data_IF_977740794116
#
_entry.id   IF_977740794116
#
_cell.length_a   1.000
_cell.length_b   1.000
_cell.length_c   1.000
_cell.angle_alpha   90.00
_cell.angle_beta   90.00
_cell.angle_gamma   90.00
#
_symmetry.space_group_name_H-M   'P 1'
#
loop_
_entity.id
_entity.type
_entity.pdbx_description
1 polymer ?
#
# COMPACT_ATOMS: atom_id res chain seq x y z
N UNK A 1 -4.05 5.93 14.52
CA UNK A 1 -2.85 6.38 14.06
C UNK A 1 -3.58 5.37 12.98
N UNK A 2 -3.58 5.95 12.08
CA UNK A 2 -3.42 4.48 10.14
C UNK A 2 -2.36 4.56 10.05
N UNK A 3 -2.71 3.01 9.10
CA UNK A 3 -1.80 2.25 8.59
C UNK A 3 -0.06 3.14 7.74
N UNK A 4 -0.75 4.09 6.45
CA UNK A 4 -0.41 4.89 6.16
C UNK A 4 0.36 6.27 6.55
N UNK A 5 -0.62 6.72 7.85
CA UNK A 5 0.40 7.65 9.00
C UNK A 5 1.71 7.31 9.51
N UNK A 6 1.25 6.20 9.96
CA UNK A 6 2.22 5.62 10.69
C UNK A 6 3.29 4.91 9.61
N UNK A 7 3.22 4.70 8.71
CA UNK A 7 4.43 4.67 7.49
C UNK A 7 5.29 5.75 6.99
N UNK A 8 4.16 6.85 6.98
CA UNK A 8 4.65 8.58 6.60
C UNK A 8 5.77 8.67 8.41
N UNK A 9 5.48 8.42 9.38
CA UNK A 9 6.32 9.30 10.62
C UNK A 9 7.47 7.96 10.70
N UNK A 10 7.32 6.90 10.35
CA UNK A 10 8.77 6.17 9.88
C UNK A 10 9.80 6.90 9.28
N UNK A 11 9.43 7.23 8.54
CA UNK A 11 10.54 7.59 7.52
C UNK A 11 11.47 8.85 8.38
N UNK A 12 12.18 8.87 8.16
CA UNK A 12 13.48 10.26 8.53
C UNK A 12 13.45 11.59 7.45
N UNK A 13 12.51 12.41 7.80
CA UNK A 13 12.74 13.51 7.24
C UNK A 13 12.34 14.16 7.96
N UNK A 14 13.14 15.54 7.64
CA UNK A 14 13.25 17.04 8.00
C UNK A 14 11.23 17.67 8.80
N UNK A 15 11.15 18.26 9.63
CA UNK A 15 10.29 18.58 10.10
C UNK A 15 9.37 19.70 8.68
N UNK A 16 8.18 19.71 8.45
CA UNK A 16 7.87 20.39 7.59
C UNK A 16 7.35 19.99 6.20
N UNK A 17 7.87 18.85 6.36
CA UNK A 17 8.19 18.09 4.85
C UNK A 17 6.50 17.43 5.11
N UNK A 18 6.19 17.16 3.59
CA UNK A 18 4.92 16.91 3.47
C UNK A 18 5.17 15.23 2.02
N UNK A 19 4.57 14.50 3.13
CA UNK A 19 4.79 13.20 2.43
C UNK A 19 3.00 12.59 2.18
N UNK A 20 3.40 11.81 0.62
CA UNK A 20 2.37 11.25 0.30
C UNK A 20 2.59 9.73 0.36
N UNK A 21 1.89 9.13 1.18
CA UNK A 21 1.42 7.44 1.11
C UNK A 21 0.09 6.81 0.38
N UNK A 22 0.62 5.90 -0.46
CA UNK A 22 -0.20 5.35 -0.94
C UNK A 22 -0.04 3.68 -0.45
N UNK A 23 -1.17 3.03 0.35
CA UNK A 23 -1.11 1.67 0.68
C UNK A 23 -2.02 0.94 -0.13
N UNK A 24 -1.65 -0.09 -0.31
CA UNK A 24 -2.12 -1.30 -1.56
C UNK A 24 -1.89 -2.36 -0.06
N UNK A 25 -2.61 -2.72 0.52
CA UNK A 25 -2.94 -3.80 1.36
C UNK A 25 -4.18 -4.94 0.91
N UNK A 26 -4.55 -5.58 1.95
CA UNK A 26 -4.96 -7.06 1.52
C UNK A 26 -6.44 -6.68 0.67
N UNK A 27 -7.10 -5.92 1.11
CA UNK A 27 -8.66 -5.57 1.32
C UNK A 27 -8.91 -4.36 1.14
N UNK A 28 -8.25 -3.26 1.49
CA UNK A 28 -8.05 -1.34 1.20
C UNK A 28 -6.96 -1.35 0.13
N UNK A 29 -7.40 -0.08 -0.38
CA UNK A 29 -6.18 0.93 -0.77
C UNK A 29 -6.84 2.17 0.33
N UNK A 30 -5.36 2.40 0.88
CA UNK A 30 -5.59 4.09 1.78
C UNK A 30 -4.30 4.96 0.93
N UNK A 31 -5.09 6.15 0.40
CA UNK A 31 -3.97 7.07 0.38
C UNK A 31 -3.85 8.39 1.45
N UNK A 32 -2.95 8.84 2.33
CA UNK A 32 -3.15 10.22 2.24
C UNK A 32 -1.85 11.00 2.13
N UNK A 33 -1.99 12.78 2.24
CA UNK A 33 -1.01 13.28 2.28
C UNK A 33 -1.10 13.79 3.76
N UNK A 34 0.57 14.04 4.16
CA UNK A 34 1.11 14.40 5.62
C UNK A 34 1.65 15.30 5.89
N UNK A 35 1.64 16.16 6.76
CA UNK A 35 2.98 17.32 7.08
C UNK A 35 3.17 16.92 8.09
N UNK A 36 5.02 16.35 8.18
CA UNK A 36 5.67 16.07 9.32
C UNK A 36 5.84 17.09 10.25
N UNK A 37 5.92 17.23 11.59
CA UNK A 37 5.96 18.17 12.46
C UNK A 37 6.39 17.62 13.44
N UNK A 38 7.88 18.48 14.09
CA UNK A 38 8.41 17.77 15.09
C UNK A 38 9.91 16.98 15.06
N UNK A 39 9.98 16.21 16.06
CA UNK A 39 11.23 15.02 15.82
C UNK A 39 12.79 15.94 16.07
N UNK A 40 12.58 17.32 16.17
CA UNK A 40 13.49 18.83 16.08
C UNK A 40 14.66 18.14 17.30
N UNK A 41 15.85 18.86 17.77
CA UNK A 41 15.97 18.75 19.05
C UNK A 41 17.22 17.68 19.27
N UNK A 42 17.91 17.68 20.35
CA UNK A 42 18.59 16.13 20.92
C UNK A 42 17.79 15.87 22.24
N UNK A 43 17.46 14.43 22.56
CA UNK A 43 17.17 13.85 23.94
C UNK A 43 18.23 14.66 24.78
N UNK A 44 18.02 15.06 26.02
CA UNK A 44 19.03 15.10 27.14
C UNK A 44 19.50 13.74 27.47
N UNK A 45 20.66 13.12 27.59
CA UNK A 45 21.03 11.62 28.33
C UNK A 45 19.99 11.81 29.62
N UNK A 46 19.81 12.51 30.69
CA UNK A 46 18.90 12.19 31.88
C UNK A 46 17.31 12.13 31.10
N UNK A 47 17.43 12.30 30.64
CA UNK A 47 15.67 12.15 29.77
C UNK A 47 15.62 11.05 29.10
N UNK A 48 16.58 10.57 28.82
CA UNK A 48 16.51 9.12 28.21
C UNK A 48 16.35 8.02 29.20
N UNK A 49 17.22 8.22 30.28
CA UNK A 49 17.69 7.19 31.37
C UNK A 49 15.85 7.63 32.12
N UNK A 50 15.24 8.72 32.21
CA UNK A 50 14.01 8.48 32.85
C UNK A 50 13.12 8.09 32.50
N UNK A 51 13.08 7.93 30.91
CA UNK A 51 12.38 7.28 30.37
C UNK A 51 11.78 5.84 30.28
N UNK A 52 13.62 5.40 30.35
CA UNK A 52 13.94 3.94 30.58
C UNK A 52 13.32 3.55 32.01
N UNK A 53 13.10 4.16 33.23
CA UNK A 53 12.45 4.25 34.30
C UNK A 53 10.80 4.44 34.30
N UNK A 54 9.96 4.61 33.24
CA UNK A 54 8.47 5.10 33.20
C UNK A 54 8.30 6.15 33.73
N UNK A 55 9.03 7.10 33.64
CA UNK A 55 9.03 8.55 34.40
C UNK A 55 8.45 9.74 32.76
N UNK A 56 7.74 10.52 33.18
CA UNK A 56 7.37 11.57 31.74
C UNK A 56 8.72 13.02 32.07
N UNK A 57 9.28 12.69 31.21
CA UNK A 57 10.58 13.39 30.71
C UNK A 57 10.04 14.55 29.53
N UNK A 58 9.00 14.97 29.21
CA UNK A 58 8.21 15.61 28.22
C UNK A 58 8.68 17.49 28.78
N UNK A 59 8.89 17.51 30.29
CA UNK A 59 9.18 18.73 30.57
C UNK A 59 11.27 19.14 30.58
N UNK A 60 11.44 18.04 30.77
CA UNK A 60 13.21 17.79 30.64
C UNK A 60 13.60 17.46 29.22
N UNK A 61 13.16 16.98 28.17
CA UNK A 61 13.54 16.66 26.60
C UNK A 61 13.36 18.20 26.01
N UNK A 62 14.12 18.72 25.44
CA UNK A 62 14.09 19.47 23.96
C UNK A 62 13.32 19.41 23.21
N UNK A 63 13.21 17.89 22.76
CA UNK A 63 12.97 17.21 21.98
C UNK A 63 11.82 17.51 21.72
N UNK A 64 11.29 17.86 20.48
CA UNK A 64 10.08 17.86 19.79
C UNK A 64 9.14 16.83 19.40
N UNK A 65 8.01 16.33 20.11
CA UNK A 65 7.61 14.91 19.59
C UNK A 65 7.35 14.83 17.93
N UNK A 66 7.83 14.00 17.42
CA UNK A 66 7.30 14.16 15.67
C UNK A 66 5.67 13.76 15.43
N UNK A 67 4.84 14.14 14.92
CA UNK A 67 3.82 13.84 15.07
C UNK A 67 3.46 14.57 13.35
N UNK A 68 2.25 13.98 12.72
CA UNK A 68 1.85 13.72 11.62
C UNK A 68 0.21 14.59 11.27
N UNK A 69 0.48 15.70 10.75
CA UNK A 69 -0.54 16.40 10.48
C UNK A 69 -1.38 16.10 9.36
N UNK A 70 -2.64 15.44 9.45
CA UNK A 70 -3.33 14.88 7.88
C UNK A 70 -3.53 16.08 6.72
N UNK A 71 -3.28 16.10 5.57
CA UNK A 71 -3.43 17.68 4.66
C UNK A 71 -4.67 16.95 4.28
N UNK A 72 -4.70 15.46 3.65
CA UNK A 72 -5.48 14.73 2.95
C UNK A 72 -5.89 13.43 2.83
N UNK A 73 -6.96 13.00 2.59
CA UNK A 73 -6.93 11.49 3.01
C UNK A 73 -8.18 10.78 1.99
N UNK A 74 -8.10 9.26 1.47
CA UNK A 74 -8.63 8.91 0.51
C UNK A 74 -8.79 7.20 0.39
N UNK A 75 -9.43 6.64 0.27
CA UNK A 75 -9.20 5.41 0.27
C UNK A 75 -10.35 4.58 -0.66
N UNK A 76 -10.25 3.26 -0.68
CA UNK A 76 -11.75 2.12 -1.14
C UNK A 76 -11.39 0.81 -0.54
N UNK A 77 -12.35 0.33 -1.10
CA UNK A 77 -12.39 -1.07 -0.39
C UNK A 77 -11.84 -2.38 -1.81
N UNK A 78 -11.29 -2.06 -2.46
CA UNK A 78 -10.57 -2.63 -3.46
C UNK A 78 -9.11 -3.06 -2.93
N UNK A 79 -8.48 -4.42 -2.76
CA UNK A 79 -6.94 -4.50 -2.29
C UNK A 79 -6.88 -6.54 -3.07
N UNK A 80 -5.51 -6.97 -2.40
CA UNK A 80 -4.77 -8.01 -2.86
C UNK A 80 -5.43 -9.04 -3.34
N UNK A 81 -7.22 -9.18 -2.28
CA UNK A 81 -8.02 -10.29 -2.49
C UNK A 81 -8.91 -9.94 -3.54
N UNK A 82 -8.90 -8.75 -3.67
CA UNK A 82 -10.11 -8.38 -4.93
C UNK A 82 -9.16 -9.08 -6.33
N UNK A 83 -7.79 -8.77 -6.38
CA UNK A 83 -7.13 -8.89 -7.63
C UNK A 83 -7.12 -10.43 -7.62
N UNK A 84 -6.87 -11.04 -6.35
CA UNK A 84 -6.86 -13.11 -6.66
C UNK A 84 -8.37 -13.69 -6.77
N UNK A 85 -9.86 -12.60 -6.74
CA UNK A 85 -10.64 -13.37 -7.39
C UNK A 85 -10.78 -13.03 -8.86
N UNK A 86 -10.20 -11.64 -9.34
CA UNK A 86 -10.04 -11.72 -10.34
C UNK A 86 -8.89 -12.44 -11.39
N UNK A 87 -8.00 -12.85 -11.13
CA UNK A 87 -7.57 -13.83 -11.29
C UNK A 87 -8.23 -15.22 -11.58
N UNK A 88 -8.97 -15.37 -10.20
CA UNK A 88 -9.49 -16.89 -10.77
C UNK A 88 -10.69 -16.75 -11.81
N UNK A 89 -11.49 -15.60 -11.33
CA UNK A 89 -12.68 -15.31 -12.64
C UNK A 89 -11.87 -15.56 -14.47
N UNK A 90 -11.10 -15.04 -14.41
CA UNK A 90 -10.66 -14.72 -15.77
C UNK A 90 -10.36 -16.32 -16.29
N UNK A 91 -9.79 -17.54 -15.07
CA UNK A 91 -9.81 -18.78 -15.82
C UNK A 91 -11.35 -19.46 -15.40
N UNK A 92 -11.63 -19.20 -14.24
CA UNK A 92 -12.66 -20.06 -13.62
C UNK A 92 -14.28 -18.71 -13.75
N UNK A 93 -14.90 -18.42 -14.54
CA UNK A 93 -15.98 -17.25 -13.67
C UNK A 93 -17.16 -18.13 -13.09
N UNK A 94 -17.12 -19.14 -12.86
CA UNK A 94 -17.90 -19.88 -11.94
C UNK A 94 -17.44 -20.98 -11.06
N UNK A 95 -15.71 -20.12 -10.72
CA UNK A 95 -15.15 -20.88 -9.62
C UNK A 95 -16.31 -20.82 -7.95
N UNK A 96 -16.21 -21.76 -7.52
CA UNK A 96 -16.66 -22.25 -5.95
C UNK A 96 -16.04 -22.67 -5.18
N UNK A 97 -14.91 -22.82 -5.36
CA UNK A 97 -13.72 -23.24 -4.41
C UNK A 97 -12.72 -22.20 -3.76
N UNK A 98 -12.72 -22.01 -2.33
CA UNK A 98 -12.02 -21.10 -2.36
C UNK A 98 -10.24 -21.16 -1.93
N UNK A 99 -9.94 -22.60 -2.01
CA UNK A 99 -8.41 -22.96 -2.50
C UNK A 99 -7.89 -22.39 -3.39
N UNK A 100 -8.90 -22.11 -4.58
CA UNK A 100 -8.32 -21.10 -5.85
C UNK A 100 -7.57 -19.69 -5.33
N UNK A 101 -8.57 -19.37 -4.59
CA UNK A 101 -8.20 -18.08 -4.22
C UNK A 101 -6.44 -18.05 -3.54
N UNK A 102 -6.43 -19.13 -2.84
CA UNK A 102 -5.11 -19.06 -2.05
C UNK A 102 -3.87 -19.52 -3.41
N UNK A 103 -4.53 -20.11 -4.52
CA UNK A 103 -3.62 -20.33 -5.60
C UNK A 103 -3.12 -19.50 -6.24
N UNK A 104 -4.38 -18.41 -6.46
CA UNK A 104 -4.53 -16.78 -7.21
C UNK A 104 -3.53 -16.21 -6.25
N UNK A 105 -3.36 -16.19 -5.06
CA UNK A 105 -2.47 -15.40 -4.16
C UNK A 105 -1.26 -15.30 -4.69
N UNK A 106 -0.82 -16.62 -4.27
CA UNK A 106 0.21 -17.46 -4.28
C UNK A 106 1.47 -16.58 -5.76
N UNK A 107 0.61 -16.91 -6.67
CA UNK A 107 0.94 -16.57 -8.06
C UNK A 107 1.04 -14.59 -8.33
N UNK A 108 0.15 -14.12 -7.86
CA UNK A 108 0.20 -12.88 -8.03
C UNK A 108 1.19 -12.95 -7.29
N UNK A 109 1.58 -12.79 -5.79
CA UNK A 109 2.64 -12.82 -5.13
C UNK A 109 4.15 -13.08 -5.98
N UNK A 110 4.07 -14.15 -6.85
CA UNK A 110 5.71 -14.17 -7.29
C UNK A 110 5.38 -13.52 -8.52
N UNK A 111 4.48 -12.93 -9.29
CA UNK A 111 4.59 -12.24 -10.71
C UNK A 111 4.57 -10.72 -10.20
N UNK A 112 4.27 -10.22 -8.93
CA UNK A 112 4.99 -9.27 -8.36
C UNK A 112 6.40 -8.58 -8.04
N UNK A 113 7.13 -9.89 -8.27
CA UNK A 113 8.33 -9.91 -7.88
C UNK A 113 9.25 -9.45 -9.14
N UNK A 114 10.33 -8.65 -9.10
CA UNK A 114 11.09 -7.50 -9.71
C UNK A 114 11.86 -8.86 -10.55
N UNK A 115 12.30 -9.77 -10.61
CA UNK A 115 13.06 -10.60 -10.77
C UNK A 115 12.40 -11.81 -12.21
N UNK A 116 11.13 -11.47 -12.30
CA UNK A 116 10.44 -12.16 -13.18
C UNK A 116 10.68 -11.61 -14.53
N UNK A 117 11.07 -12.41 -15.74
CA UNK A 117 10.60 -11.50 -16.98
C UNK A 117 9.36 -11.53 -17.78
N UNK A 118 9.25 -10.82 -18.39
CA UNK A 118 8.03 -10.54 -19.21
C UNK A 118 7.66 -12.09 -19.89
N UNK A 119 8.55 -12.86 -20.41
CA UNK A 119 8.12 -13.62 -21.08
C UNK A 119 7.60 -15.37 -19.95
N UNK A 120 8.08 -14.99 -18.87
CA UNK A 120 8.27 -16.20 -17.95
C UNK A 120 6.20 -16.76 -17.98
N UNK A 121 5.67 -17.88 -18.14
CA UNK A 121 4.93 -18.61 -17.89
C UNK A 121 4.78 -19.39 -16.56
N UNK A 122 3.54 -18.87 -15.85
CA UNK A 122 3.93 -19.79 -14.58
C UNK A 122 2.50 -20.93 -14.17
N UNK A 123 2.61 -21.97 -14.32
CA UNK A 123 1.61 -22.77 -13.99
C UNK A 123 0.91 -22.80 -12.80
N UNK A 124 -0.88 -22.56 -13.06
CA UNK A 124 -1.36 -22.71 -11.74
C UNK A 124 -2.61 -23.47 -11.63
N UNK A 125 -2.45 -24.36 -10.83
CA UNK A 125 -3.66 -25.74 -11.10
C UNK A 125 -4.90 -25.29 -10.12
N UNK A 126 -5.75 -25.15 -10.63
CA UNK A 126 -7.33 -24.75 -10.19
C UNK A 126 -7.75 -25.84 -10.14
N UNK A 127 -8.90 -25.90 -8.86
CA UNK A 127 -10.05 -27.20 -8.19
C UNK A 127 -10.86 -26.63 -9.06
N UNK A 128 -11.67 -27.82 -10.20
CA UNK A 128 -12.92 -27.77 -10.44
C UNK A 128 -13.67 -28.90 -9.86
N UNK A 129 -15.26 -29.00 -10.65
CA UNK A 129 -16.44 -29.93 -10.62
C UNK A 129 -15.31 -31.47 -10.14
N UNK A 130 -16.02 -32.29 -9.49
CA UNK A 130 -15.20 -33.70 -9.23
C UNK A 130 -14.00 -33.78 -8.54
N UNK A 131 -13.66 -33.19 -7.55
CA UNK A 131 -12.10 -32.59 -7.03
C UNK A 131 -11.15 -32.97 -8.20
N UNK A 132 -11.34 -32.19 -9.70
CA UNK A 132 -10.24 -32.51 -10.57
C UNK A 132 -9.52 -31.39 -10.38
N UNK A 133 -8.38 -31.28 -11.04
CA UNK A 133 -7.51 -29.80 -11.31
C UNK A 133 -7.76 -29.98 -12.75
N UNK A 134 -7.56 -28.37 -12.91
CA UNK A 134 -7.22 -28.02 -14.02
C UNK A 134 -6.10 -27.24 -14.32
N UNK A 135 -5.35 -27.42 -15.05
CA UNK A 135 -3.84 -26.34 -15.57
C UNK A 135 -4.31 -25.35 -16.47
N UNK A 136 -3.62 -24.10 -15.56
CA UNK A 136 -3.55 -22.82 -16.74
C UNK A 136 -2.68 -22.40 -16.77
N UNK A 137 -2.09 -21.33 -17.52
CA UNK A 137 -0.75 -20.73 -17.52
C UNK A 137 -1.07 -19.10 -17.20
N UNK A 138 -0.69 -18.31 -16.41
CA UNK A 138 -0.68 -17.27 -15.87
C UNK A 138 0.91 -16.53 -16.45
N UNK A 139 1.00 -15.45 -17.34
CA UNK A 139 2.02 -14.63 -17.99
C UNK A 139 1.93 -13.52 -16.84
N UNK A 140 3.13 -12.78 -16.84
CA UNK A 140 2.64 -11.12 -16.51
C UNK A 140 2.12 -10.24 -17.72
N UNK A 141 1.81 -10.41 -19.08
CA UNK A 141 1.21 -10.15 -19.77
C UNK A 141 -0.30 -10.05 -19.55
N UNK A 142 -0.74 -11.77 -19.25
CA UNK A 142 -2.16 -11.76 -18.77
C UNK A 142 -2.20 -11.43 -17.64
N UNK A 143 -1.45 -11.16 -16.38
CA UNK A 143 -1.53 -10.72 -15.17
C UNK A 143 -2.11 -9.22 -15.33
N UNK A 144 -1.37 -8.08 -16.14
CA UNK A 144 -1.04 -7.12 -16.19
C UNK A 144 -2.50 -7.21 -17.06
N UNK A 145 -3.05 -7.34 -18.16
CA UNK A 145 -4.52 -7.53 -18.64
C UNK A 145 -5.43 -7.72 -17.87
N UNK A 146 -5.44 -8.54 -16.73
CA UNK A 146 -6.49 -8.85 -15.61
C UNK A 146 -7.01 -7.84 -14.83
N UNK A 147 -5.27 -6.82 -14.48
CA UNK A 147 -5.74 -5.63 -13.83
C UNK A 147 -6.48 -4.61 -14.64
N UNK A 148 -5.67 -4.59 -15.74
CA UNK A 148 -6.49 -3.29 -16.87
C UNK A 148 -7.95 -3.65 -16.74
N UNK A 149 -8.47 -4.53 -17.20
CA UNK A 149 -9.69 -5.35 -17.49
C UNK A 149 -10.51 -5.38 -16.83
N UNK A 150 -10.03 -4.99 -14.97
CA UNK A 150 -10.52 -4.64 -13.84
C UNK A 150 -10.60 -3.07 -13.21
N UNK A 151 -10.10 -2.36 -14.48
CA UNK A 151 -9.88 -1.00 -14.16
C UNK A 151 -9.39 -0.40 -13.33
N UNK A 152 -8.44 -1.45 -12.30
CA UNK A 152 -7.61 -0.92 -11.15
C UNK A 152 -7.05 0.64 -11.16
N UNK A 153 -6.76 0.19 -11.94
CA UNK A 153 -5.15 1.82 -12.66
C UNK A 153 -6.25 3.01 -12.71
N UNK A 154 -7.30 3.07 -13.75
CA UNK A 154 -8.35 4.25 -13.88
C UNK A 154 -9.17 4.34 -12.22
N UNK A 155 -9.14 3.27 -11.03
CA UNK A 155 -9.99 3.44 -10.00
C UNK A 155 -8.59 4.43 -9.34
N UNK A 156 -7.18 3.74 -9.25
CA UNK A 156 -6.44 4.35 -8.78
C UNK A 156 -6.14 6.08 -9.10
N UNK A 157 -5.89 5.98 -10.17
CA UNK A 157 -5.91 7.87 -10.49
C UNK A 157 -7.41 8.22 -10.38
N UNK A 158 -9.23 7.73 -9.95
CA UNK A 158 -9.54 8.60 -9.49
C UNK A 158 -9.16 8.84 -8.15
N UNK A 159 -8.84 7.80 -7.06
CA UNK A 159 -8.67 8.10 -5.68
C UNK A 159 -7.83 9.23 -5.36
N UNK A 160 -6.82 9.36 -6.72
CA UNK A 160 -5.33 10.00 -6.68
C UNK A 160 -5.90 11.54 -6.42
N UNK A 161 -6.99 12.08 -7.47
CA UNK A 161 -7.43 12.80 -7.96
C UNK A 161 -8.31 13.89 -6.68
N UNK A 162 -8.86 12.78 -6.22
CA UNK A 162 -9.86 13.26 -5.02
C UNK A 162 -8.74 13.79 -4.05
N UNK A 163 -7.62 12.73 -3.58
CA UNK A 163 -6.44 13.09 -2.76
C UNK A 163 -6.14 14.46 -2.66
N UNK A 164 -5.73 14.54 -3.90
CA UNK A 164 -5.03 15.63 -4.27
C UNK A 164 -6.05 16.89 -4.29
N UNK A 165 -7.36 16.89 -5.03
CA UNK A 165 -8.30 18.04 -4.99
C UNK A 165 -8.52 18.45 -3.82
N UNK A 166 -8.44 17.40 -2.25
CA UNK A 166 -8.69 17.76 -1.14
C UNK A 166 -7.84 19.01 -0.73
N UNK A 167 -6.08 18.22 -0.95
CA UNK A 167 -5.23 19.11 -0.41
C UNK A 167 -4.92 20.21 -1.05
N UNK A 168 -5.59 20.33 -2.62
CA UNK A 168 -5.16 22.12 -2.71
C UNK A 168 -6.18 22.62 -2.11
N UNK A 169 -7.45 22.25 -1.57
CA UNK A 169 -8.03 23.28 -0.32
C UNK A 169 -7.73 23.58 0.81
N UNK A 170 -6.40 22.85 0.67
CA UNK A 170 -5.27 23.53 1.79
C UNK A 170 -4.07 23.60 1.71
N UNK A 171 -4.43 23.83 0.64
CA UNK A 171 -2.60 24.89 0.27
C UNK A 171 -1.93 23.90 -0.06
N UNK A 172 -2.08 22.91 -0.49
CA UNK A 172 -1.27 21.66 -0.79
C UNK A 172 -1.33 21.46 -2.45
N UNK A 173 -0.05 21.48 -2.93
CA UNK A 173 0.19 21.07 -4.77
C UNK A 173 1.00 20.41 -4.34
N UNK A 174 1.03 19.03 -5.62
CA UNK A 174 2.24 18.09 -6.08
C UNK A 174 3.54 18.87 -6.05
N UNK A 175 3.49 19.87 -6.15
CA UNK A 175 5.22 20.48 -6.10
C UNK A 175 5.35 20.81 -4.94
N UNK A 176 4.65 20.65 -3.90
CA UNK A 176 4.75 20.96 -2.13
C UNK A 176 5.33 19.46 -1.83
N UNK A 177 5.15 18.41 -2.09
CA UNK A 177 5.36 17.02 -2.18
C UNK A 177 6.70 16.53 -1.95
N UNK A 178 7.93 16.32 -0.65
CA UNK A 178 8.87 15.86 -0.36
C UNK A 178 9.40 14.83 -0.97
N UNK A 179 8.17 13.65 -0.81
CA UNK A 179 8.77 12.13 -1.01
C UNK A 179 6.77 11.41 -1.20
N UNK A 180 7.16 10.50 -2.05
CA UNK A 180 5.85 9.77 -2.16
C UNK A 180 6.27 8.01 -1.59
N UNK A 181 5.98 7.07 -0.88
CA UNK A 181 5.80 6.26 -0.34
C UNK A 181 4.75 5.50 -1.03
N UNK A 182 5.58 4.19 -1.43
CA UNK A 182 4.79 2.56 -1.70
C UNK A 182 4.40 1.98 -0.37
N UNK A 183 3.55 1.69 -0.04
CA UNK A 183 3.29 0.50 0.99
C UNK A 183 2.54 -0.33 0.70
N UNK A 184 2.42 -1.80 1.18
CA UNK A 184 1.56 -2.85 1.12
C UNK A 184 1.66 -3.56 -0.05
N UNK A 185 1.27 -4.97 0.12
CA UNK A 185 2.21 -5.94 -0.70
C UNK A 185 1.57 -5.65 -2.33
N UNK A 186 0.61 -4.73 -2.35
CA UNK A 186 0.01 -4.48 -3.36
C UNK A 186 0.61 -3.27 -4.34
N UNK A 187 1.34 -2.99 -3.53
CA UNK A 187 2.36 -1.55 -4.27
C UNK A 187 3.24 -1.98 -4.87
N UNK A 188 3.41 -3.61 -4.84
CA UNK A 188 4.90 -4.30 -5.96
C UNK A 188 4.48 -4.79 -7.20
N UNK A 189 3.06 -4.57 -7.89
CA UNK A 189 2.63 -4.98 -8.45
C UNK A 189 3.01 -4.13 -10.30
N UNK A 190 3.53 -4.91 -10.81
CA UNK A 190 4.36 -4.26 -11.92
C UNK A 190 3.38 -3.12 -12.81
N UNK A 191 2.23 -2.69 -12.70
CA UNK A 191 1.71 -1.41 -13.16
C UNK A 191 1.41 -0.02 -12.09
N UNK A 192 1.69 -0.72 -11.10
CA UNK A 192 1.23 0.18 -9.97
C UNK A 192 2.73 1.37 -9.61
#
# INVERSE_FOLDING_TARGET
VDEPTAASLGINVPSGSKIMTLDIGGSTIDMNIVKIEGGEGKASPIAELLKFRGNDVSSISKQKIRCAEIISKTGSKIGGKDIDQWIVNYFLPDNKYAINLLRAEEIKCKLSSTTIKYEDKYLIKFLIEGNKEKEFYLSKEIFEKVIIDNNLINHLNSLLKDLLNEARGKFCTVDDLNVIILVGGGSQIPLI
#
